data_IF_022417780381
#
_entry.id   IF_022417780381
#
_cell.length_a   1.000
_cell.length_b   1.000
_cell.length_c   1.000
_cell.angle_alpha   90.00
_cell.angle_beta   90.00
_cell.angle_gamma   90.00
#
_symmetry.space_group_name_H-M   'P 1'
#
loop_
_entity.id
_entity.type
_entity.pdbx_description
1 polymer ?
#
# COMPACT_ATOMS: atom_id res chain seq x y z
N UNK A 1 -45.88 27.12 -37.29
CA UNK A 1 -44.38 28.26 -37.19
C UNK A 1 -43.83 28.06 -35.90
N UNK A 2 -42.55 27.15 -35.46
CA UNK A 2 -41.91 26.92 -34.70
C UNK A 2 -41.39 25.74 -34.46
N UNK A 3 -39.88 25.35 -35.34
CA UNK A 3 -38.86 24.43 -35.20
C UNK A 3 -38.33 24.47 -34.13
N UNK A 4 -38.30 23.17 -33.66
CA UNK A 4 -37.13 22.78 -32.67
C UNK A 4 -36.27 22.06 -32.86
N UNK A 5 -35.08 23.08 -33.76
CA UNK A 5 -33.39 22.07 -33.78
C UNK A 5 -32.91 21.24 -32.63
N UNK A 6 -33.11 20.06 -33.06
CA UNK A 6 -32.16 18.94 -32.40
C UNK A 6 -30.72 19.73 -32.54
N UNK A 7 -29.89 20.20 -31.39
CA UNK A 7 -28.36 20.54 -30.74
C UNK A 7 -27.85 19.27 -30.86
N UNK A 8 -27.24 18.83 -32.10
CA UNK A 8 -26.00 17.66 -32.17
C UNK A 8 -25.23 18.32 -31.18
N UNK A 9 -24.79 17.44 -30.35
CA UNK A 9 -22.96 17.81 -29.86
C UNK A 9 -22.28 17.09 -30.30
N UNK A 10 -21.22 17.98 -31.19
CA UNK A 10 -19.89 16.66 -31.53
C UNK A 10 -19.41 16.10 -30.74
N UNK A 11 -19.35 14.59 -31.39
CA UNK A 11 -18.65 13.33 -30.59
C UNK A 11 -16.99 13.45 -30.20
N UNK A 12 -16.92 15.01 -30.60
CA UNK A 12 -15.17 14.98 -29.89
C UNK A 12 -14.77 15.27 -28.54
N UNK A 13 -15.64 15.45 -27.59
CA UNK A 13 -15.72 15.99 -26.63
C UNK A 13 -15.62 14.48 -25.18
N UNK A 14 -15.95 13.51 -25.96
CA UNK A 14 -16.15 12.39 -24.71
C UNK A 14 -14.93 11.72 -24.73
N UNK A 15 -13.50 12.06 -25.79
CA UNK A 15 -12.60 11.53 -26.03
C UNK A 15 -11.48 12.07 -24.70
N UNK A 16 -11.43 13.02 -24.76
CA UNK A 16 -10.47 14.05 -23.83
C UNK A 16 -10.37 13.96 -22.72
N UNK A 17 -11.93 13.05 -21.84
CA UNK A 17 -12.63 12.93 -20.93
C UNK A 17 -11.82 11.46 -19.83
N UNK A 18 -12.08 10.67 -21.67
CA UNK A 18 -11.73 9.43 -21.01
C UNK A 18 -9.56 9.28 -21.34
N UNK A 19 -8.71 9.88 -21.91
CA UNK A 19 -7.84 9.91 -21.91
C UNK A 19 -7.58 10.58 -20.43
N UNK A 20 -8.23 11.37 -19.69
CA UNK A 20 -7.39 11.75 -18.86
C UNK A 20 -7.66 10.86 -17.44
N UNK A 21 -8.94 10.65 -17.67
CA UNK A 21 -9.49 9.73 -16.57
C UNK A 21 -8.64 8.50 -16.73
N UNK A 22 -8.12 7.53 -17.52
CA UNK A 22 -6.90 6.80 -17.85
C UNK A 22 -5.77 6.92 -17.43
N UNK A 23 -4.96 7.89 -17.66
CA UNK A 23 -4.00 8.27 -16.93
C UNK A 23 -3.53 8.73 -15.68
N UNK A 24 -5.08 9.23 -14.87
CA UNK A 24 -4.95 9.43 -13.02
C UNK A 24 -5.16 8.37 -12.64
N UNK A 25 -6.04 7.38 -13.27
CA UNK A 25 -6.36 5.77 -12.62
C UNK A 25 -5.24 4.59 -12.51
N UNK A 26 -3.99 5.29 -13.91
CA UNK A 26 -3.06 4.42 -13.93
C UNK A 26 -2.21 4.87 -12.90
N UNK A 27 -2.02 6.33 -12.40
CA UNK A 27 -0.95 6.83 -11.75
C UNK A 27 -1.14 6.17 -10.05
N UNK A 28 -2.59 6.34 -9.48
CA UNK A 28 -3.10 5.42 -8.34
C UNK A 28 -3.06 4.15 -8.16
N UNK A 29 -3.47 3.63 -9.12
CA UNK A 29 -3.16 1.98 -9.27
C UNK A 29 -1.31 1.25 -9.37
N UNK A 30 -0.77 1.82 -10.04
CA UNK A 30 0.69 1.85 -10.00
C UNK A 30 1.26 2.24 -8.35
N UNK A 31 0.98 3.12 -7.87
CA UNK A 31 1.42 3.64 -6.55
C UNK A 31 0.77 2.35 -5.26
N UNK A 32 -0.61 2.39 -5.31
CA UNK A 32 -1.16 1.03 -4.62
C UNK A 32 -0.36 -0.73 -4.66
N UNK A 33 -0.25 -0.41 -5.81
CA UNK A 33 0.03 -2.17 -5.86
C UNK A 33 1.78 -2.11 -5.43
N UNK A 34 2.46 -1.19 -5.90
CA UNK A 34 4.11 -1.01 -5.73
C UNK A 34 4.12 -1.19 -4.02
N UNK A 35 3.07 -0.87 -3.00
CA UNK A 35 3.40 -0.82 -2.15
C UNK A 35 2.55 -2.45 -1.23
N UNK A 36 1.82 -2.64 -1.73
CA UNK A 36 1.20 -4.13 -1.57
C UNK A 36 2.28 -5.15 -1.77
N UNK A 37 2.80 -5.19 -2.66
CA UNK A 37 4.11 -6.33 -3.28
C UNK A 37 5.33 -5.92 -2.26
N UNK A 38 5.13 -4.59 -1.88
CA UNK A 38 7.15 -4.63 -0.71
C UNK A 38 6.57 -4.88 0.63
N UNK A 39 4.84 -5.15 1.11
CA UNK A 39 4.77 -5.73 2.14
C UNK A 39 4.04 -6.83 2.31
N UNK A 40 3.84 -7.51 1.06
CA UNK A 40 3.96 -9.22 1.33
C UNK A 40 4.73 -9.61 1.45
N UNK A 41 5.80 -9.01 0.86
CA UNK A 41 7.39 -9.48 0.92
C UNK A 41 7.66 -9.47 2.12
N UNK A 42 7.92 -8.00 3.04
CA UNK A 42 8.43 -7.70 3.98
C UNK A 42 7.68 -8.76 4.58
N UNK A 43 6.33 -8.90 5.05
CA UNK A 43 5.95 -9.61 6.00
C UNK A 43 5.69 -11.73 5.78
N UNK A 44 6.05 -11.98 4.31
CA UNK A 44 6.52 -13.09 4.15
C UNK A 44 7.93 -13.69 4.23
N UNK A 45 8.49 -12.59 4.18
CA UNK A 45 10.15 -12.85 4.70
C UNK A 45 10.21 -12.82 6.13
N UNK A 46 9.65 -12.18 7.10
CA UNK A 46 9.70 -12.47 8.61
C UNK A 46 9.03 -13.40 9.09
N UNK A 47 8.52 -14.45 8.36
CA UNK A 47 7.60 -15.38 8.96
C UNK A 47 8.79 -16.97 8.51
N UNK A 48 9.40 -16.80 7.08
CA UNK A 48 10.41 -17.67 7.16
C UNK A 48 11.95 -17.84 7.90
N UNK A 49 12.19 -16.76 8.72
CA UNK A 49 13.46 -16.64 9.53
C UNK A 49 12.94 -17.18 11.24
N UNK A 50 12.09 -17.91 11.54
CA UNK A 50 11.86 -18.13 12.75
C UNK A 50 12.06 -20.07 13.21
N UNK A 51 13.13 -20.78 12.12
CA UNK A 51 12.88 -22.47 11.64
C UNK A 51 14.48 -22.79 11.91
N UNK A 52 15.37 -22.17 11.68
CA UNK A 52 16.63 -22.81 11.36
C UNK A 52 17.70 -22.85 12.92
N UNK A 53 17.93 -23.73 13.46
CA UNK A 53 18.44 -23.86 14.41
C UNK A 53 19.97 -23.44 13.67
N UNK A 54 21.63 -22.94 14.38
CA UNK A 54 22.40 -23.01 14.17
C UNK A 54 23.49 -24.21 14.31
N UNK A 55 23.57 -25.01 13.85
CA UNK A 55 24.74 -26.26 13.83
C UNK A 55 26.38 -25.11 14.42
N UNK A 56 26.79 -25.78 15.16
CA UNK A 56 27.60 -26.08 16.22
C UNK A 56 29.18 -25.55 15.36
N UNK A 57 29.23 -24.26 15.71
CA UNK A 57 31.04 -23.75 15.50
C UNK A 57 31.44 -23.20 16.62
N UNK A 58 32.16 -24.26 16.95
CA UNK A 58 33.69 -23.63 17.92
C UNK A 58 34.74 -23.01 16.96
N UNK A 59 34.68 -21.68 17.45
CA UNK A 59 36.28 -21.24 17.72
C UNK A 59 35.93 -19.74 18.23
N UNK A 60 36.31 -19.79 19.70
CA UNK A 60 37.23 -18.33 20.05
C UNK A 60 36.65 -17.40 20.04
N UNK A 61 36.91 -16.27 21.01
CA UNK A 61 37.38 -15.18 21.41
C UNK A 61 36.66 -13.98 20.91
N UNK A 62 35.11 -13.86 20.81
CA UNK A 62 34.89 -12.70 20.51
C UNK A 62 34.43 -12.62 22.40
N UNK A 63 34.85 -11.79 23.36
CA UNK A 63 34.49 -11.25 24.52
C UNK A 63 33.24 -10.66 24.24
N UNK A 64 32.38 -11.42 24.82
CA UNK A 64 31.23 -11.23 24.84
C UNK A 64 30.61 -10.06 26.05
N UNK A 65 30.91 -8.73 25.34
CA UNK A 65 29.86 -7.69 25.94
C UNK A 65 28.05 -7.88 26.32
N UNK A 66 27.87 -8.36 26.92
CA UNK A 66 26.43 -8.60 27.05
C UNK A 66 25.95 -6.94 26.72
N UNK A 67 25.77 -6.74 25.35
CA UNK A 67 24.84 -5.28 25.30
C UNK A 67 23.47 -5.47 26.17
N UNK A 68 23.38 -5.12 27.68
CA UNK A 68 22.63 -5.24 27.78
C UNK A 68 22.02 -3.53 27.08
N UNK A 69 20.94 -3.83 26.46
CA UNK A 69 20.22 -2.84 26.66
C UNK A 69 19.64 -2.51 27.11
N UNK A 70 19.95 -1.18 27.95
CA UNK A 70 19.14 -0.46 28.49
C UNK A 70 18.15 0.02 28.58
N UNK A 71 16.96 -0.45 28.84
CA UNK A 71 15.34 -0.03 28.56
C UNK A 71 15.20 1.34 28.99
N UNK A 72 15.38 2.26 27.93
CA UNK A 72 15.34 3.39 27.59
C UNK A 72 14.11 3.75 27.78
N UNK A 73 13.50 5.13 28.93
CA UNK A 73 12.43 5.55 28.80
C UNK A 73 11.71 5.42 27.18
N UNK A 74 12.45 5.81 26.18
CA UNK A 74 12.06 6.02 24.79
C UNK A 74 11.45 4.26 24.46
N UNK A 75 12.39 3.60 24.53
CA UNK A 75 11.93 2.19 24.12
C UNK A 75 10.82 1.57 24.98
N UNK A 76 10.75 2.05 25.93
CA UNK A 76 9.20 1.63 26.62
C UNK A 76 8.21 2.26 26.23
N UNK A 77 8.10 3.76 26.02
CA UNK A 77 7.01 4.47 25.34
C UNK A 77 6.80 3.84 23.99
N UNK A 78 7.81 3.32 23.09
CA UNK A 78 7.59 2.72 21.87
C UNK A 78 6.90 1.18 22.29
N UNK A 79 7.09 0.56 23.18
CA UNK A 79 6.46 -1.02 23.43
C UNK A 79 4.92 -0.58 24.02
N UNK A 80 4.76 0.78 24.51
CA UNK A 80 3.31 1.06 25.34
C UNK A 80 2.83 1.30 24.18
N UNK A 81 3.16 2.49 23.24
CA UNK A 81 2.28 2.53 21.96
C UNK A 81 1.97 1.27 20.82
N UNK A 82 3.05 0.47 20.72
CA UNK A 82 2.61 -0.72 19.76
C UNK A 82 1.56 -1.81 20.75
N UNK A 83 1.50 -1.86 21.77
CA UNK A 83 0.28 -2.36 22.83
C UNK A 83 -0.85 -1.61 22.40
N UNK A 84 -1.01 -0.26 22.31
CA UNK A 84 -2.22 0.76 22.53
C UNK A 84 -2.30 0.52 20.87
N UNK A 85 -1.94 0.65 19.91
CA UNK A 85 -2.24 -0.38 18.63
C UNK A 85 -2.54 -1.26 18.33
N UNK A 86 -2.02 -2.59 19.40
CA UNK A 86 -2.97 -4.15 18.94
C UNK A 86 -4.01 -3.80 19.73
N UNK A 87 -4.50 -2.62 21.25
CA UNK A 87 -5.80 -3.24 21.84
C UNK A 87 -6.75 -2.09 21.07
N UNK A 88 -6.59 -1.16 20.20
CA UNK A 88 -7.41 -0.71 19.73
C UNK A 88 -8.37 -1.10 18.15
N UNK A 89 -9.63 -1.06 18.59
CA UNK A 89 -10.92 -2.10 18.47
C UNK A 89 -10.50 -2.18 16.45
N UNK A 90 -10.61 -1.15 16.06
CA UNK A 90 -10.43 -0.64 14.11
C UNK A 90 -9.14 -1.75 14.00
N UNK A 91 -8.19 -1.71 15.19
CA UNK A 91 -7.02 -2.82 14.40
C UNK A 91 -7.42 -4.15 14.82
N UNK A 92 -8.29 -4.42 15.59
CA UNK A 92 -8.37 -5.90 15.88
C UNK A 92 -9.39 -6.09 14.02
N UNK A 93 -10.44 -4.94 14.02
CA UNK A 93 -11.31 -5.11 13.14
C UNK A 93 -10.39 -5.05 11.87
N UNK A 94 -9.43 -5.05 11.28
CA UNK A 94 -8.67 -5.17 10.20
C UNK A 94 -7.89 -6.31 10.35
N UNK A 95 -7.51 -6.44 11.35
CA UNK A 95 -6.42 -7.96 11.45
C UNK A 95 -7.48 -9.15 11.12
N UNK A 96 -8.86 -9.09 11.55
CA UNK A 96 -9.88 -10.18 11.62
C UNK A 96 -10.10 -10.19 9.63
N UNK A 97 -10.51 -9.06 9.24
CA UNK A 97 -10.67 -8.89 7.91
C UNK A 97 -9.28 -9.70 7.11
N UNK A 98 -8.12 -9.44 7.11
CA UNK A 98 -6.90 -9.78 6.81
C UNK A 98 -7.13 -11.40 6.68
N UNK A 99 -6.94 -11.73 8.11
CA UNK A 99 -7.23 -13.38 8.42
C UNK A 99 -8.51 -13.90 7.85
N UNK A 100 -9.48 -13.30 7.19
CA UNK A 100 -10.71 -13.92 7.00
C UNK A 100 -10.23 -14.45 5.15
N UNK A 101 -9.95 -12.89 4.99
CA UNK A 101 -8.59 -13.10 3.18
C UNK A 101 -7.48 -14.71 3.32
N UNK A 102 -6.59 -14.51 4.18
CA UNK A 102 -5.84 -15.70 4.11
C UNK A 102 -6.50 -16.66 4.24
N UNK A 103 -7.45 -16.94 4.89
CA UNK A 103 -7.69 -18.19 5.23
C UNK A 103 -8.98 -19.01 3.88
N UNK A 104 -9.46 -17.85 2.82
CA UNK A 104 -9.75 -18.06 1.82
C UNK A 104 -8.70 -18.38 0.38
N UNK A 105 -8.66 -19.51 0.54
CA UNK A 105 -7.61 -19.95 -0.77
C UNK A 105 -8.45 -19.62 -2.11
N UNK A 106 -10.28 -19.58 -2.32
CA UNK A 106 -10.13 -19.28 -3.66
C UNK A 106 -10.59 -17.70 -4.26
N UNK A 107 -10.27 -17.23 -3.30
CA UNK A 107 -10.61 -15.41 -3.07
C UNK A 107 -8.95 -14.90 -3.01
N UNK A 108 -7.76 -15.73 -2.60
CA UNK A 108 -5.87 -15.64 -2.56
C UNK A 108 -5.82 -15.79 -3.84
N UNK A 109 -6.92 -16.67 -4.61
CA UNK A 109 -6.34 -17.55 -5.90
C UNK A 109 -6.81 -16.19 -7.07
N UNK A 110 -7.73 -16.13 -7.05
CA UNK A 110 -8.21 -13.77 -7.41
C UNK A 110 -7.60 -13.26 -7.32
N UNK A 111 -7.32 -13.20 -6.76
CA UNK A 111 -6.12 -11.83 -5.96
C UNK A 111 -4.84 -12.13 -7.14
N UNK A 112 -4.23 -12.86 -6.54
CA UNK A 112 -2.99 -13.13 -7.28
C UNK A 112 -3.22 -13.46 -8.12
N UNK A 113 -4.50 -13.70 -9.20
CA UNK A 113 -4.80 -13.74 -10.74
C UNK A 113 -4.78 -12.24 -11.02
N UNK A 114 -5.53 -11.29 -10.85
CA UNK A 114 -5.17 -9.83 -10.80
C UNK A 114 -4.25 -9.19 -10.78
N UNK A 115 -3.21 -9.59 -10.03
CA UNK A 115 -2.41 -9.30 -9.45
C UNK A 115 -1.15 -9.34 -10.73
N UNK A 116 -0.85 -10.65 -11.02
CA UNK A 116 -0.24 -11.12 -12.11
C UNK A 116 -0.77 -10.69 -13.88
N UNK A 117 -2.05 -10.36 -13.80
CA UNK A 117 -2.06 -10.19 -15.37
C UNK A 117 -1.80 -8.31 -15.50
N UNK A 118 -2.47 -7.75 -14.39
CA UNK A 118 -1.37 -6.48 -13.95
C UNK A 118 -0.22 -6.27 -14.39
N UNK A 119 0.72 -7.12 -13.59
CA UNK A 119 2.13 -7.17 -13.94
C UNK A 119 2.40 -7.02 -15.25
N UNK A 120 1.62 -7.96 -15.87
CA UNK A 120 2.13 -8.26 -17.26
C UNK A 120 1.67 -7.58 -18.22
N UNK A 121 0.53 -6.67 -17.79
CA UNK A 121 0.33 -5.46 -18.67
C UNK A 121 0.79 -4.01 -18.13
N UNK A 122 1.39 -4.23 -17.58
CA UNK A 122 2.43 -3.14 -16.51
C UNK A 122 3.60 -2.80 -17.17
N UNK A 123 4.39 -4.55 -17.36
CA UNK A 123 5.48 -4.74 -18.24
C UNK A 123 5.98 -4.65 -19.34
N UNK A 124 4.07 -4.77 -20.19
CA UNK A 124 4.01 -4.01 -21.82
C UNK A 124 4.37 -2.35 -21.71
N UNK A 125 3.47 -2.28 -20.89
CA UNK A 125 3.66 -1.35 -20.81
C UNK A 125 5.25 0.01 -21.03
N UNK A 126 5.64 -0.57 -20.05
CA UNK A 126 6.61 -0.10 -19.35
C UNK A 126 8.44 -0.14 -20.75
N UNK A 127 8.11 -1.80 -21.77
CA UNK A 127 8.61 -1.37 -22.39
C UNK A 127 7.86 -1.50 -23.76
N UNK A 128 7.01 -0.27 -23.65
CA UNK A 128 6.62 0.38 -24.61
C UNK A 128 6.24 -0.18 -26.02
N UNK A 129 5.13 -1.94 -25.57
CA UNK A 129 4.38 -2.43 -26.45
C UNK A 129 3.37 -2.61 -26.27
N UNK A 130 2.43 -2.71 -27.13
CA UNK A 130 1.13 -2.85 -27.41
C UNK A 130 0.08 -3.22 -26.34
N UNK A 131 -0.52 -3.36 -25.70
CA UNK A 131 -1.78 -3.58 -25.22
C UNK A 131 -2.76 -4.22 -26.26
N UNK A 132 -3.06 -5.41 -26.25
CA UNK A 132 -4.35 -5.74 -27.03
C UNK A 132 -5.64 -5.19 -26.21
N UNK A 133 -6.87 -5.24 -26.69
CA UNK A 133 -8.17 -5.03 -26.18
C UNK A 133 -8.86 -6.25 -25.54
N UNK A 134 -8.31 -7.89 -25.81
CA UNK A 134 -8.78 -8.60 -25.24
C UNK A 134 -7.54 -9.39 -24.14
N UNK A 135 -6.61 -8.91 -23.71
CA UNK A 135 -5.76 -8.74 -22.66
C UNK A 135 -6.34 -7.76 -21.46
N UNK A 136 -6.74 -6.41 -21.62
CA UNK A 136 -7.25 -5.72 -21.47
C UNK A 136 -8.79 -6.05 -20.78
N UNK A 137 -9.49 -6.54 -21.94
CA UNK A 137 -10.74 -6.84 -20.91
C UNK A 137 -10.83 -7.95 -20.02
N UNK A 138 -9.68 -9.12 -20.50
CA UNK A 138 -9.43 -10.42 -19.65
C UNK A 138 -8.97 -10.03 -18.87
N UNK A 139 -8.34 -8.65 -18.00
CA UNK A 139 -7.88 -8.10 -17.23
C UNK A 139 -9.07 -7.58 -16.13
N UNK A 140 -9.84 -6.67 -16.83
CA UNK A 140 -10.93 -6.01 -16.22
C UNK A 140 -11.95 -6.86 -15.60
N UNK A 141 -12.38 -8.00 -16.45
CA UNK A 141 -12.93 -9.27 -15.89
C UNK A 141 -12.60 -9.86 -15.00
N UNK A 142 -11.31 -10.11 -14.82
CA UNK A 142 -10.86 -10.85 -14.10
C UNK A 142 -10.99 -9.45 -12.32
N UNK A 143 -10.46 -8.70 -12.76
CA UNK A 143 -10.41 -7.41 -11.61
C UNK A 143 -12.24 -7.29 -10.99
N UNK A 144 -12.98 -7.12 -11.77
CA UNK A 144 -14.73 -6.40 -11.33
C UNK A 144 -15.04 -7.97 -10.60
N UNK A 145 -14.59 -9.19 -10.80
CA UNK A 145 -14.90 -10.73 -10.02
C UNK A 145 -14.19 -11.01 -8.93
N UNK A 146 -13.28 -10.05 -8.63
CA UNK A 146 -12.64 -9.74 -7.25
C UNK A 146 -12.95 -8.64 -6.59
N UNK A 147 -13.19 -7.70 -6.82
CA UNK A 147 -14.18 -7.02 -6.52
C UNK A 147 -15.48 -6.51 -6.09
N UNK A 148 -16.00 -7.60 -6.71
CA UNK A 148 -17.50 -8.37 -6.50
C UNK A 148 -17.38 -9.07 -4.99
N UNK A 149 -15.95 -9.89 -4.81
CA UNK A 149 -16.29 -10.82 -3.34
C UNK A 149 -16.04 -9.45 -2.59
N UNK A 150 -16.73 -10.28 -1.40
CA UNK A 150 -16.35 -9.15 -0.16
C UNK A 150 -15.73 -9.68 0.69
N UNK A 151 -15.00 -10.70 0.86
CA UNK A 151 -13.87 -11.13 1.69
C UNK A 151 -12.50 -10.28 0.70
N UNK A 152 -12.49 -10.33 -0.77
CA UNK A 152 -11.57 -9.30 -1.35
C UNK A 152 -11.50 -8.25 -1.20
N UNK A 153 -12.54 -7.26 -1.09
CA UNK A 153 -12.47 -6.20 -0.90
C UNK A 153 -12.50 -5.39 0.39
N UNK A 154 -13.04 -6.27 1.68
CA UNK A 154 -12.73 -6.16 3.20
C UNK A 154 -11.41 -6.42 3.05
N UNK A 155 -10.58 -7.30 2.37
CA UNK A 155 -8.83 -7.02 2.36
C UNK A 155 -8.35 -6.06 2.09
N UNK A 156 -8.39 -5.52 0.82
CA UNK A 156 -8.06 -4.33 0.45
C UNK A 156 -8.01 -3.41 1.30
N UNK A 157 -9.65 -2.56 1.60
CA UNK A 157 -9.39 -1.46 2.50
C UNK A 157 -9.13 -1.93 3.90
N UNK A 158 -8.85 -3.08 4.45
CA UNK A 158 -8.26 -3.35 5.74
C UNK A 158 -6.39 -2.92 5.67
N UNK A 159 -6.13 -3.35 4.45
CA UNK A 159 -4.68 -2.83 4.22
C UNK A 159 -4.64 -1.38 4.11
N UNK A 160 -5.33 -0.55 3.54
CA UNK A 160 -5.41 0.61 3.12
C UNK A 160 -5.18 1.56 4.78
N UNK A 161 -6.80 0.95 5.60
CA UNK A 161 -6.61 1.04 6.85
C UNK A 161 -5.16 1.17 7.48
N UNK A 162 -4.55 0.00 7.86
CA UNK A 162 -3.53 -0.21 8.28
C UNK A 162 -2.20 0.28 7.82
N UNK A 163 -2.30 0.65 6.75
CA UNK A 163 -0.94 2.15 6.63
C UNK A 163 -1.40 3.18 6.55
N UNK A 164 -2.86 3.76 6.81
CA UNK A 164 -2.73 5.19 7.50
C UNK A 164 -2.51 5.00 8.72
N UNK A 165 -2.69 4.18 9.84
CA UNK A 165 -1.94 4.06 11.24
C UNK A 165 -0.84 4.01 10.67
N UNK A 166 -0.04 3.41 10.48
CA UNK A 166 1.39 3.54 10.61
C UNK A 166 1.49 5.05 9.76
N UNK A 167 1.33 5.42 8.54
CA UNK A 167 1.47 6.84 8.08
C UNK A 167 1.66 7.80 9.42
N UNK A 168 0.21 7.94 10.16
CA UNK A 168 -0.05 8.44 11.15
C UNK A 168 0.99 8.39 12.00
N UNK A 169 1.11 7.26 12.85
CA UNK A 169 2.29 7.24 13.43
C UNK A 169 4.03 7.51 13.23
N UNK A 170 4.25 7.44 11.88
CA UNK A 170 5.25 7.61 11.41
C UNK A 170 5.30 9.42 10.79
N UNK A 171 4.04 9.66 10.85
CA UNK A 171 4.37 11.33 10.57
C UNK A 171 4.43 12.30 12.02
N UNK A 172 3.92 11.66 13.17
CA UNK A 172 4.04 11.80 14.60
C UNK A 172 5.55 12.36 14.70
N UNK A 173 6.72 10.94 14.65
CA UNK A 173 7.55 10.32 14.98
C UNK A 173 8.69 11.44 13.71
N UNK A 174 8.30 11.53 12.81
CA UNK A 174 9.09 12.38 11.79
C UNK A 174 9.35 13.95 12.53
N UNK A 175 8.21 14.36 12.42
CA UNK A 175 7.74 15.70 12.63
C UNK A 175 7.77 16.65 14.07
N UNK A 176 8.39 15.36 15.25
CA UNK A 176 8.60 15.62 16.31
C UNK A 176 9.97 15.57 16.19
N UNK A 177 10.80 14.50 15.21
CA UNK A 177 12.74 15.10 15.05
C UNK A 177 12.85 16.37 14.05
N UNK A 178 12.07 16.83 13.17
CA UNK A 178 11.69 17.89 12.85
C UNK A 178 11.93 19.02 13.13
N UNK A 179 11.04 19.27 14.47
CA UNK A 179 11.17 20.22 14.78
C UNK A 179 11.58 20.22 16.52
N UNK A 180 12.36 19.25 16.95
CA UNK A 180 12.64 18.92 18.37
C UNK A 180 11.95 19.78 19.17
N UNK A 181 10.77 19.13 19.27
CA UNK A 181 9.61 19.55 19.79
C UNK A 181 7.93 18.83 19.90
N UNK A 182 7.26 18.46 20.40
CA UNK A 182 5.58 17.84 20.15
C UNK A 182 5.01 18.68 19.07
N UNK A 183 4.73 18.63 18.15
CA UNK A 183 3.98 18.85 16.74
C UNK A 183 2.68 19.07 16.99
N UNK A 184 2.34 20.60 16.95
CA UNK A 184 1.12 21.18 17.10
C UNK A 184 -0.15 20.28 16.34
N UNK A 185 -1.32 20.89 16.51
CA UNK A 185 -2.21 20.49 15.95
C UNK A 185 -2.58 20.53 14.48
N UNK A 186 -2.32 21.82 14.49
CA UNK A 186 -2.60 23.01 13.17
C UNK A 186 -1.18 22.20 12.05
N UNK A 187 0.10 21.96 12.67
CA UNK A 187 1.25 21.71 12.36
C UNK A 187 1.26 19.85 11.72
N UNK A 188 0.24 19.20 12.57
CA UNK A 188 -0.34 17.82 11.54
C UNK A 188 -1.31 17.97 10.55
N UNK A 189 -2.04 19.31 10.01
CA UNK A 189 -2.58 19.29 9.02
C UNK A 189 -2.20 19.99 7.83
N UNK A 190 -0.70 19.82 7.66
CA UNK A 190 0.03 20.04 6.41
C UNK A 190 -0.13 19.31 5.18
N UNK A 191 -0.97 19.47 4.54
CA UNK A 191 -1.16 19.40 3.19
C UNK A 191 0.00 18.22 2.20
N UNK A 192 -0.49 17.15 1.81
CA UNK A 192 -0.28 15.70 0.97
C UNK A 192 0.85 16.43 0.25
N UNK A 193 0.78 17.63 -0.39
CA UNK A 193 2.25 17.64 -1.21
C UNK A 193 2.21 19.39 -1.54
N UNK A 194 3.45 19.81 -0.65
CA UNK A 194 3.77 20.91 -0.06
C UNK A 194 5.26 20.64 -0.30
N UNK A 195 5.91 21.16 -1.60
CA UNK A 195 7.12 21.07 -2.26
C UNK A 195 8.82 21.25 -0.97
N UNK A 196 9.30 20.50 -0.92
CA UNK A 196 10.98 20.94 -0.79
C UNK A 196 12.01 19.91 -1.27
N UNK A 197 12.37 20.21 -2.67
CA UNK A 197 13.60 19.18 -3.10
C UNK A 197 13.70 19.20 -4.25
N UNK A 198 13.03 19.61 -5.14
CA UNK A 198 13.85 19.82 -6.71
C UNK A 198 15.08 20.60 -6.62
N UNK A 199 15.85 20.05 -6.65
CA UNK A 199 17.61 20.38 -6.43
C UNK A 199 17.94 20.34 -7.74
N UNK A 200 17.51 20.53 -8.68
CA UNK A 200 18.29 21.01 -10.55
C UNK A 200 18.68 22.28 -10.23
N UNK A 201 20.13 22.65 -10.02
CA UNK A 201 20.92 23.36 -10.46
C UNK A 201 21.63 23.26 -11.39
N UNK A 202 21.79 23.74 -12.85
CA UNK A 202 23.18 24.06 -13.37
C UNK A 202 23.64 22.49 -14.33
#
# INVERSE_FOLDING_TARGET
MGSWQVMTIPAGSLSLRAECRQTVGQALQALAGCFLILLVVYWVGTQTHAGLEPASVNEDNVSSMPTMIEETPLLRKTRELCQTILDEPNVQSIRKRIDCFLGDQQVRAQYEGVVSKGQALHDKQQNSMPLSGEEIADYESHRDRLMSNPVARDFIDAQEEIHQIQESVQRYVSKTLELGRLPAAEEMEDHCCGHQGCGCSH
#
